data_IF_490364907244
#
_entry.id   IF_490364907244
#
_cell.length_a   1.000
_cell.length_b   1.000
_cell.length_c   1.000
_cell.angle_alpha   90.00
_cell.angle_beta   90.00
_cell.angle_gamma   90.00
#
_symmetry.space_group_name_H-M   'P 1'
#
loop_
_entity.id
_entity.type
_entity.pdbx_description
1 polymer ?
#
# COMPACT_ATOMS: atom_id res chain seq x y z
N UNK A 1 50.74 -43.28 10.71
CA UNK A 1 50.37 -43.06 9.29
C UNK A 1 49.39 -42.05 9.39
N UNK A 2 49.59 -40.77 9.09
CA UNK A 2 48.68 -39.76 8.75
C UNK A 2 48.90 -39.35 7.57
N UNK A 3 47.89 -39.02 6.54
CA UNK A 3 47.50 -38.51 5.27
C UNK A 3 46.74 -38.35 4.73
N UNK A 4 45.67 -37.30 4.94
CA UNK A 4 45.42 -36.11 4.88
C UNK A 4 44.04 -35.97 3.91
N UNK A 5 43.26 -35.65 4.31
CA UNK A 5 41.55 -35.55 3.92
C UNK A 5 41.41 -34.15 2.90
N UNK A 6 41.68 -34.44 1.62
CA UNK A 6 41.81 -33.77 0.34
C UNK A 6 40.21 -32.69 -0.07
N UNK A 7 39.65 -32.25 1.13
CA UNK A 7 38.63 -31.18 1.52
C UNK A 7 38.68 -30.29 0.99
N UNK A 8 39.47 -29.48 0.22
CA UNK A 8 39.82 -28.32 0.16
C UNK A 8 38.87 -27.39 -1.25
N UNK A 9 39.11 -27.87 -2.67
CA UNK A 9 39.04 -27.59 -3.72
C UNK A 9 37.17 -27.53 -3.94
N UNK A 10 36.76 -28.56 -3.58
CA UNK A 10 35.10 -29.27 -3.92
C UNK A 10 34.07 -28.33 -2.98
N UNK A 11 34.66 -27.56 -2.08
CA UNK A 11 33.74 -26.80 -1.03
C UNK A 11 33.75 -25.84 -2.04
N UNK A 12 34.77 -25.04 -2.35
CA UNK A 12 35.41 -24.37 -3.23
C UNK A 12 34.33 -24.29 -4.31
N UNK A 13 34.22 -24.93 -5.24
CA UNK A 13 33.69 -25.12 -6.17
C UNK A 13 31.99 -24.77 -6.07
N UNK A 14 31.58 -25.80 -5.09
CA UNK A 14 30.33 -25.76 -4.64
C UNK A 14 29.65 -24.40 -4.11
N UNK A 15 30.44 -23.59 -3.41
CA UNK A 15 30.24 -22.50 -2.67
C UNK A 15 30.39 -21.25 -3.36
N UNK A 16 30.64 -21.21 -4.97
CA UNK A 16 30.92 -20.25 -5.81
C UNK A 16 29.77 -20.93 -6.31
N UNK A 17 29.53 -22.42 -6.76
CA UNK A 17 27.96 -22.19 -7.86
C UNK A 17 26.73 -22.04 -6.62
N UNK A 18 26.73 -21.95 -5.40
CA UNK A 18 25.72 -21.96 -4.82
C UNK A 18 25.41 -20.05 -4.68
N UNK A 19 26.29 -19.10 -4.81
CA UNK A 19 26.72 -17.99 -4.75
C UNK A 19 25.82 -17.45 -6.30
N UNK A 20 26.25 -18.25 -7.22
CA UNK A 20 25.99 -17.99 -8.42
C UNK A 20 24.46 -18.42 -8.40
N UNK A 21 24.23 -19.30 -8.53
CA UNK A 21 22.36 -19.48 -8.12
C UNK A 21 21.86 -18.19 -7.81
N UNK A 22 22.60 -17.78 -6.34
CA UNK A 22 21.37 -17.25 -5.53
C UNK A 22 21.29 -15.52 -6.27
N UNK A 23 22.80 -15.13 -6.91
CA UNK A 23 22.99 -14.01 -7.93
C UNK A 23 21.86 -13.85 -9.08
N UNK A 24 21.84 -15.19 -9.69
CA UNK A 24 20.92 -15.48 -10.65
C UNK A 24 19.39 -15.29 -10.25
N UNK A 25 19.62 -15.90 -9.26
CA UNK A 25 17.65 -16.17 -8.20
C UNK A 25 17.46 -14.85 -8.07
N UNK A 26 18.31 -13.75 -7.27
CA UNK A 26 18.01 -12.59 -7.19
C UNK A 26 17.86 -11.89 -8.08
N UNK A 27 18.51 -11.98 -9.43
CA UNK A 27 18.61 -10.66 -10.38
C UNK A 27 17.28 -11.64 -11.30
N UNK A 28 17.12 -12.62 -11.31
CA UNK A 28 15.89 -13.25 -11.69
C UNK A 28 14.65 -12.59 -11.21
N UNK A 29 14.53 -12.59 -9.87
CA UNK A 29 13.07 -12.28 -8.90
C UNK A 29 13.27 -10.60 -9.13
N UNK A 30 14.10 -9.62 -9.09
CA UNK A 30 14.27 -8.41 -9.41
C UNK A 30 13.88 -7.99 -10.88
N UNK A 31 14.01 -8.90 -11.74
CA UNK A 31 13.67 -8.68 -13.33
C UNK A 31 12.07 -9.33 -13.60
N UNK A 32 11.84 -10.44 -13.08
CA UNK A 32 10.40 -10.96 -12.87
C UNK A 32 9.89 -10.03 -11.81
N UNK A 33 9.93 -9.34 -10.79
CA UNK A 33 9.93 -8.47 -10.24
C UNK A 33 8.61 -8.12 -10.62
N UNK A 34 7.08 -8.19 -10.79
CA UNK A 34 6.34 -7.46 -11.46
C UNK A 34 6.20 -6.09 -11.35
N UNK A 35 6.44 -5.66 -12.33
CA UNK A 35 6.72 -3.62 -12.59
C UNK A 35 5.40 -2.80 -12.35
N UNK A 36 4.27 -3.88 -11.95
CA UNK A 36 3.41 -3.49 -11.27
C UNK A 36 3.31 -3.27 -9.48
N UNK A 37 4.35 -3.71 -9.49
CA UNK A 37 4.65 -3.69 -7.97
C UNK A 37 5.25 -2.28 -7.38
N UNK A 38 5.91 -1.38 -8.00
CA UNK A 38 6.77 -0.36 -7.83
C UNK A 38 6.01 1.08 -8.64
N UNK A 39 4.34 1.21 -8.57
CA UNK A 39 3.48 2.34 -8.63
C UNK A 39 4.61 3.51 -8.22
N UNK A 40 5.21 4.16 -7.87
CA UNK A 40 6.09 5.23 -7.93
C UNK A 40 6.77 5.79 -8.90
N UNK A 41 7.32 4.40 -9.65
CA UNK A 41 7.97 4.71 -10.87
C UNK A 41 6.47 5.44 -11.91
N UNK A 42 5.56 5.05 -11.73
CA UNK A 42 3.96 5.64 -12.88
C UNK A 42 3.44 6.91 -12.25
N UNK A 43 3.70 8.18 -13.24
CA UNK A 43 3.69 9.74 -12.74
C UNK A 43 1.96 9.64 -12.38
N UNK A 44 1.30 8.96 -13.42
CA UNK A 44 -0.11 8.56 -13.25
C UNK A 44 -0.40 8.22 -11.87
N UNK A 45 0.20 7.18 -10.95
CA UNK A 45 -0.22 6.29 -9.60
C UNK A 45 0.37 7.37 -8.49
N UNK A 46 1.07 8.66 -8.82
CA UNK A 46 1.64 9.19 -7.76
C UNK A 46 0.41 10.60 -8.05
N UNK A 47 -0.24 10.67 -9.23
CA UNK A 47 -1.56 11.07 -9.44
C UNK A 47 -2.82 11.30 -8.79
N UNK A 48 -2.69 9.72 -8.78
CA UNK A 48 -4.28 9.00 -8.37
C UNK A 48 -4.12 9.12 -6.78
N UNK A 49 -3.15 8.56 -6.53
CA UNK A 49 -2.57 9.10 -4.64
C UNK A 49 -3.20 10.52 -4.64
N UNK A 50 -2.58 11.56 -4.85
CA UNK A 50 -2.79 12.92 -4.59
C UNK A 50 -4.21 13.19 -5.08
N UNK A 51 -4.91 12.70 -6.17
CA UNK A 51 -6.55 12.70 -6.09
C UNK A 51 -7.28 12.59 -4.76
N UNK A 52 -6.88 11.29 -4.36
CA UNK A 52 -7.32 10.69 -3.28
C UNK A 52 -7.03 11.45 -1.67
N UNK A 53 -5.82 11.69 -1.85
CA UNK A 53 -5.42 12.54 -0.96
C UNK A 53 -5.68 14.46 -0.58
N UNK A 54 -6.16 14.73 -1.63
CA UNK A 54 -6.72 16.03 -1.75
C UNK A 54 -8.43 16.26 -1.71
N UNK A 55 -8.48 14.99 -1.89
CA UNK A 55 -9.96 14.71 -2.24
C UNK A 55 -10.88 15.34 -0.81
N UNK A 56 -12.20 16.01 -1.13
CA UNK A 56 -12.53 16.56 0.08
C UNK A 56 -13.56 15.28 1.20
N UNK A 57 -12.85 15.55 2.32
CA UNK A 57 -13.50 14.75 3.27
C UNK A 57 -14.98 15.48 3.84
N UNK A 58 -15.88 14.17 4.56
CA UNK A 58 -17.36 14.84 5.27
C UNK A 58 -16.55 15.94 6.43
N UNK A 59 -15.67 15.43 7.24
CA UNK A 59 -15.67 16.07 8.43
C UNK A 59 -14.26 16.84 8.16
N UNK A 60 -13.58 16.61 6.95
CA UNK A 60 -12.40 17.56 7.51
C UNK A 60 -12.10 17.99 5.67
N UNK A 61 -11.21 19.16 5.81
CA UNK A 61 -11.16 19.68 4.90
C UNK A 61 -10.31 18.72 2.79
N UNK A 62 -9.69 17.86 3.64
CA UNK A 62 -9.15 16.51 3.14
C UNK A 62 -8.96 14.80 3.43
N UNK A 63 -9.27 14.18 2.67
CA UNK A 63 -9.20 12.52 3.32
C UNK A 63 -8.06 12.73 4.10
N UNK A 64 -6.46 13.23 3.61
CA UNK A 64 -5.31 12.89 4.06
C UNK A 64 -5.59 13.46 5.76
N UNK A 65 -6.35 14.53 6.22
CA UNK A 65 -6.39 15.37 7.13
C UNK A 65 -7.61 14.57 8.26
N UNK A 66 -8.48 13.85 7.19
CA UNK A 66 -9.29 13.09 8.39
C UNK A 66 -8.66 11.69 9.08
N UNK A 67 -7.92 11.42 7.99
CA UNK A 67 -7.41 9.92 8.39
C UNK A 67 -6.50 10.52 9.58
N UNK A 68 -5.49 11.37 9.92
CA UNK A 68 -4.84 11.84 10.68
C UNK A 68 -5.92 12.34 11.81
N UNK A 69 -6.33 13.42 11.86
CA UNK A 69 -7.61 13.41 12.62
C UNK A 69 -7.98 11.84 13.44
N UNK A 70 -8.54 11.37 12.89
CA UNK A 70 -9.20 10.25 13.08
C UNK A 70 -7.53 9.35 14.03
N UNK A 71 -6.59 9.16 13.49
CA UNK A 71 -5.45 8.40 14.13
C UNK A 71 -4.93 9.02 15.57
N UNK A 72 -5.16 10.59 15.73
CA UNK A 72 -4.70 11.46 16.46
C UNK A 72 -6.14 11.35 17.83
N UNK A 73 -7.03 10.88 17.63
CA UNK A 73 -8.21 10.86 18.11
C UNK A 73 -8.51 9.63 18.70
N UNK A 74 -7.89 8.25 18.11
CA UNK A 74 -7.61 6.93 18.59
C UNK A 74 -6.25 7.27 19.70
N UNK A 75 -4.99 7.60 19.22
CA UNK A 75 -4.15 7.91 20.54
C UNK A 75 -4.67 8.59 21.60
N UNK A 76 -5.03 9.13 21.35
CA UNK A 76 -5.51 10.52 22.26
C UNK A 76 -6.86 9.85 23.91
N UNK A 77 -7.30 8.74 22.82
CA UNK A 77 -8.15 7.75 23.83
C UNK A 77 -7.42 6.71 24.28
N UNK A 78 -5.71 6.79 24.74
CA UNK A 78 -4.86 6.26 24.77
C UNK A 78 -4.83 4.33 24.39
N UNK A 79 -5.81 4.17 22.97
CA UNK A 79 -5.50 3.86 22.19
C UNK A 79 -4.04 3.04 21.48
N UNK A 80 -3.96 2.02 21.16
CA UNK A 80 -2.53 1.65 20.69
C UNK A 80 -3.35 1.83 18.29
N UNK A 81 -2.67 3.08 18.06
CA UNK A 81 -2.56 3.25 16.40
C UNK A 81 -1.66 2.80 15.52
N UNK A 82 -1.36 2.56 14.77
CA UNK A 82 -0.48 2.48 13.79
C UNK A 82 -1.21 2.70 12.34
N UNK A 83 -0.63 3.78 11.82
CA UNK A 83 -0.90 3.75 10.52
C UNK A 83 -0.04 3.03 9.46
N UNK A 84 -0.78 2.37 8.82
CA UNK A 84 0.65 2.01 7.41
C UNK A 84 0.77 2.83 6.66
N UNK A 85 1.46 2.45 5.72
CA UNK A 85 1.71 3.46 4.81
C UNK A 85 0.57 2.97 3.50
N UNK A 86 0.48 4.93 2.64
CA UNK A 86 -0.22 4.73 1.52
C UNK A 86 0.18 3.60 0.40
N UNK A 87 -0.83 3.02 -0.36
CA UNK A 87 -0.21 2.29 -1.58
C UNK A 87 -1.17 2.47 -2.52
N UNK A 88 -0.31 2.19 -3.28
CA UNK A 88 -1.48 2.87 -4.62
C UNK A 88 -1.07 1.21 -5.55
N UNK A 89 -2.10 0.98 -6.07
CA UNK A 89 -2.29 -0.55 -7.06
C UNK A 89 -2.60 0.03 -8.76
N UNK A 90 -1.90 -0.03 -9.41
CA UNK A 90 -2.65 -0.06 -10.93
C UNK A 90 -3.72 -1.23 -11.05
N UNK A 91 -4.97 -0.56 -11.55
CA UNK A 91 -6.06 -1.36 -11.93
C UNK A 91 -5.57 -2.00 -13.99
N UNK A 92 -6.68 -2.60 -13.95
CA UNK A 92 -6.63 -2.57 -15.59
C UNK A 92 -8.07 -1.66 -15.77
N UNK A 93 -6.95 -1.17 -17.39
CA UNK A 93 -8.51 0.10 -18.01
C UNK A 93 -7.99 1.49 -17.70
N UNK A 94 -6.71 1.55 -16.88
CA UNK A 94 -6.05 3.04 -16.57
C UNK A 94 -6.83 4.00 -15.42
N UNK A 95 -7.08 2.99 -14.26
CA UNK A 95 -7.93 2.98 -13.16
C UNK A 95 -6.81 2.62 -11.97
N UNK A 96 -6.89 3.58 -11.12
CA UNK A 96 -6.01 3.50 -9.55
C UNK A 96 -6.37 2.72 -8.44
N UNK A 97 -5.96 1.96 -7.89
CA UNK A 97 -6.21 1.52 -5.96
C UNK A 97 -5.78 1.89 -5.32
N UNK A 98 -5.89 2.83 -4.51
CA UNK A 98 -5.64 3.61 -3.12
C UNK A 98 -5.98 3.08 -2.09
N UNK A 99 -5.02 2.40 -1.35
CA UNK A 99 -5.26 1.71 -0.10
C UNK A 99 -4.61 2.55 0.99
N UNK A 100 -5.05 2.66 1.95
CA UNK A 100 -4.54 2.55 3.47
C UNK A 100 -5.08 1.80 4.57
N UNK A 101 -4.20 1.22 5.14
CA UNK A 101 -4.63 0.40 6.60
C UNK A 101 -4.46 1.18 7.84
N UNK A 102 -5.50 1.16 8.92
CA UNK A 102 -5.25 1.72 9.85
C UNK A 102 -5.22 0.57 11.24
N UNK A 103 -4.09 0.07 11.52
CA UNK A 103 -4.12 -0.53 12.98
C UNK A 103 -4.69 -0.11 14.37
N UNK A 104 -5.79 -0.26 14.62
CA UNK A 104 -6.18 0.19 15.72
C UNK A 104 -6.32 -0.78 17.18
N UNK A 105 -5.97 -0.84 18.23
CA UNK A 105 -6.23 -1.44 18.88
C UNK A 105 -7.49 -1.45 19.68
N UNK A 106 -8.29 -2.41 19.86
CA UNK A 106 -9.37 -2.29 20.74
C UNK A 106 -9.56 -3.09 21.92
N UNK A 107 -9.48 -2.41 23.06
CA UNK A 107 -9.42 -3.27 23.84
C UNK A 107 -7.92 -3.87 24.10
N UNK A 108 -7.92 -5.38 24.00
CA UNK A 108 -6.40 -6.38 23.76
C UNK A 108 -6.28 -6.58 22.99
N UNK A 109 -7.64 -6.43 21.39
CA UNK A 109 -7.12 -7.12 20.02
C UNK A 109 -6.79 -6.23 19.31
N UNK A 110 -6.19 -6.58 18.53
CA UNK A 110 -6.01 -5.94 17.20
C UNK A 110 -6.14 -5.69 16.04
N UNK A 111 -7.54 -4.77 15.88
CA UNK A 111 -8.29 -4.33 14.33
C UNK A 111 -7.29 -3.56 13.38
N UNK A 112 -7.54 -4.76 12.21
CA UNK A 112 -7.15 -3.55 10.90
C UNK A 112 -8.55 -3.40 10.29
N UNK A 113 -7.95 -1.93 9.87
CA UNK A 113 -9.54 -1.42 9.60
C UNK A 113 -8.67 -0.84 7.53
N UNK A 114 -9.25 -1.29 6.44
CA UNK A 114 -8.99 -0.83 5.53
C UNK A 114 -9.79 -0.27 4.98
N UNK A 115 -9.04 0.84 3.68
CA UNK A 115 -9.62 1.94 3.18
C UNK A 115 -9.11 1.81 1.97
N UNK A 116 -10.00 1.73 0.63
CA UNK A 116 -9.93 1.45 -0.64
C UNK A 116 -10.65 2.40 -1.49
N UNK A 117 -9.60 3.11 -2.26
CA UNK A 117 -10.29 3.99 -2.79
C UNK A 117 -9.75 3.19 -4.30
N UNK A 118 -10.88 3.57 -5.61
CA UNK A 118 -10.40 3.31 -6.89
C UNK A 118 -10.68 4.79 -7.67
N UNK A 119 -9.19 5.68 -8.16
CA UNK A 119 -9.53 6.14 -8.94
C UNK A 119 -8.64 5.94 -10.47
N UNK A 120 -10.18 6.87 -11.42
CA UNK A 120 -9.65 6.92 -13.06
C UNK A 120 -9.47 8.74 -12.64
N UNK A 121 -7.81 8.27 -13.36
CA UNK A 121 -6.92 9.71 -13.20
C UNK A 121 -7.72 10.47 -14.32
N UNK A 122 -8.06 9.93 -15.53
CA UNK A 122 -8.53 10.17 -17.01
C UNK A 122 -10.08 11.14 -16.82
N UNK A 123 -10.77 10.82 -15.57
CA UNK A 123 -11.91 11.50 -15.45
C UNK A 123 -11.73 12.24 -13.40
N UNK A 124 -10.35 12.17 -13.12
CA UNK A 124 -10.02 12.87 -11.97
C UNK A 124 -11.57 12.04 -11.32
N UNK A 125 -12.06 11.21 -11.05
CA UNK A 125 -13.11 10.11 -9.97
C UNK A 125 -12.38 9.53 -8.89
N UNK A 126 -12.77 9.47 -7.66
CA UNK A 126 -12.55 8.77 -6.90
C UNK A 126 -13.90 8.26 -6.06
N UNK A 127 -13.92 7.00 -6.23
CA UNK A 127 -14.77 6.50 -5.89
C UNK A 127 -14.42 5.12 -4.42
N UNK A 128 -15.64 5.37 -3.46
CA UNK A 128 -14.77 4.18 -1.88
C UNK A 128 -14.95 2.72 -2.55
N UNK A 129 -14.24 2.25 -2.80
CA UNK A 129 -14.61 0.81 -2.60
C UNK A 129 -14.80 -0.48 -1.32
N UNK A 130 -14.54 0.31 0.10
CA UNK A 130 -14.65 -0.08 1.19
C UNK A 130 -16.10 0.67 2.28
N UNK A 131 -16.35 0.39 3.18
CA UNK A 131 -17.27 0.90 4.00
C UNK A 131 -16.54 2.00 5.09
N UNK A 132 -15.40 1.53 5.37
CA UNK A 132 -14.93 2.92 6.06
C UNK A 132 -14.27 3.99 5.31
N UNK A 133 -13.96 3.53 4.01
CA UNK A 133 -13.50 4.72 3.00
C UNK A 133 -14.64 5.80 2.52
N UNK A 134 -15.70 4.98 2.48
CA UNK A 134 -17.07 5.76 1.94
C UNK A 134 -17.96 6.15 3.08
N UNK A 135 -17.08 6.21 4.10
CA UNK A 135 -17.66 7.17 5.65
C UNK A 135 -16.91 8.40 5.32
N UNK A 136 -15.64 8.88 4.94
CA UNK A 136 -14.61 9.58 5.08
C UNK A 136 -15.23 10.62 3.13
N UNK A 137 -15.38 10.44 2.54
CA UNK A 137 -16.02 11.00 1.33
C UNK A 137 -17.70 11.46 1.97
N UNK A 138 -17.44 12.77 1.33
CA UNK A 138 -19.01 13.55 1.57
C UNK A 138 -19.92 12.73 1.06
N UNK A 139 -21.16 12.55 1.63
CA UNK A 139 -22.61 12.13 1.36
C UNK A 139 -22.99 13.05 -0.15
N UNK A 140 -23.48 11.27 -1.28
CA UNK A 140 -23.77 12.60 -2.34
C UNK A 140 -25.17 13.12 -2.03
N UNK A 141 -25.62 13.64 -0.79
CA UNK A 141 -26.87 14.58 -0.92
C UNK A 141 -26.23 16.00 -1.03
N UNK A 142 -26.76 16.49 -2.37
CA UNK A 142 -26.88 17.64 -2.73
C UNK A 142 -26.69 17.74 -4.59
N UNK A 143 -27.48 17.64 -5.34
CA UNK A 143 -26.89 17.28 -6.79
C UNK A 143 -28.39 17.00 -7.44
N UNK A 144 -29.55 16.47 -6.89
CA UNK A 144 -30.76 15.75 -7.84
C UNK A 144 -31.47 15.78 -7.11
N UNK A 145 -32.20 16.79 -6.41
CA UNK A 145 -33.43 17.22 -6.75
C UNK A 145 -34.32 17.74 -7.15
N UNK A 146 -35.03 17.18 -8.62
CA UNK A 146 -36.07 17.82 -9.72
C UNK A 146 -36.96 19.24 -8.80
N UNK A 147 -36.97 19.90 -8.81
CA UNK A 147 -38.01 20.58 -8.66
C UNK A 147 -38.88 20.76 -9.91
#
# INVERSE_FOLDING_TARGET
MPAETTSLPWVKIIHYGVYGLLGVGAIAYVILRPSFLDPMSDPEAAEAMALVQTHRAQQSPTIRQAITERVRGLSDKGRGVNLREWRVEREPLGTYLVRVSIREQVTVEWFERNYLWRVDVAKRTVVPLTIPASTLMPSEETGNQPM
#
